data_IF_423722335447
#
_entry.id   IF_423722335447
#
_cell.length_a   1.000
_cell.length_b   1.000
_cell.length_c   1.000
_cell.angle_alpha   90.00
_cell.angle_beta   90.00
_cell.angle_gamma   90.00
#
_symmetry.space_group_name_H-M   'P 1'
#
loop_
_entity.id
_entity.type
_entity.pdbx_description
1 polymer ?
#
# COMPACT_ATOMS: atom_id res chain seq x y z
N UNK A 1 -2.86 25.03 -3.76
CA UNK A 1 -3.48 24.15 -4.46
C UNK A 1 -2.41 23.55 -5.39
N UNK A 2 -1.69 22.17 -5.44
CA UNK A 2 -1.20 21.76 -6.23
C UNK A 2 -2.03 21.12 -7.59
N UNK A 3 -2.21 21.20 -8.27
CA UNK A 3 -3.30 20.67 -9.18
C UNK A 3 -2.28 19.06 -9.24
N UNK A 4 -2.64 18.18 -9.68
CA UNK A 4 -2.33 16.61 -9.83
C UNK A 4 -2.69 16.53 -11.51
N UNK A 5 -1.69 16.79 -12.36
CA UNK A 5 -2.36 16.65 -13.42
C UNK A 5 -2.38 15.05 -13.95
N UNK A 6 -3.27 14.32 -14.53
CA UNK A 6 -3.36 13.02 -14.63
C UNK A 6 -3.25 13.04 -16.23
N UNK A 7 -1.95 13.01 -16.56
CA UNK A 7 -1.76 12.63 -18.12
C UNK A 7 -1.74 11.18 -18.58
N UNK A 8 -3.22 10.99 -18.39
CA UNK A 8 -3.66 9.54 -19.22
C UNK A 8 -5.47 9.96 -19.34
N UNK A 9 -5.81 10.25 -20.60
CA UNK A 9 -6.95 10.77 -21.18
C UNK A 9 -8.16 9.30 -20.55
N UNK A 10 -7.49 7.90 -20.84
CA UNK A 10 -8.72 6.77 -20.47
C UNK A 10 -8.76 6.87 -19.33
N UNK A 11 -8.29 7.54 -17.73
CA UNK A 11 -8.04 6.83 -16.85
C UNK A 11 -8.69 8.38 -16.38
N UNK A 12 -8.31 9.33 -17.31
CA UNK A 12 -9.52 10.65 -16.52
C UNK A 12 -11.41 10.15 -17.26
N UNK A 13 -11.21 9.66 -18.27
CA UNK A 13 -12.83 9.00 -18.60
C UNK A 13 -13.58 8.01 -17.90
N UNK A 14 -12.45 7.29 -17.84
CA UNK A 14 -12.63 6.01 -16.13
C UNK A 14 -13.44 6.53 -15.16
N UNK A 15 -12.67 7.79 -14.30
CA UNK A 15 -12.96 8.59 -12.87
C UNK A 15 -13.78 9.17 -13.39
N UNK A 16 -14.32 10.25 -14.48
CA UNK A 16 -15.29 10.65 -14.62
C UNK A 16 -16.49 9.99 -14.83
N UNK A 17 -16.61 8.31 -15.47
CA UNK A 17 -17.75 7.61 -15.71
C UNK A 17 -17.58 6.66 -14.38
N UNK A 18 -17.05 6.78 -13.49
CA UNK A 18 -17.11 5.61 -12.36
C UNK A 18 -17.68 7.12 -11.00
N UNK A 19 -17.09 7.73 -11.32
CA UNK A 19 -17.35 8.86 -10.23
C UNK A 19 -18.45 10.29 -10.03
N UNK A 20 -18.23 10.23 -11.00
CA UNK A 20 -18.82 11.76 -12.32
C UNK A 20 -18.31 13.25 -11.26
N UNK A 21 -19.02 14.00 -10.33
CA UNK A 21 -18.58 14.49 -9.18
C UNK A 21 -18.18 14.26 -7.56
N UNK A 22 -18.48 13.34 -7.29
CA UNK A 22 -18.53 12.99 -6.15
C UNK A 22 -16.94 12.37 -5.93
N UNK A 23 -16.54 13.96 -5.65
CA UNK A 23 -14.98 13.71 -5.47
C UNK A 23 -14.46 12.51 -4.05
N UNK A 24 -15.44 12.71 -2.81
CA UNK A 24 -15.26 12.16 -1.85
C UNK A 24 -15.36 10.62 -1.83
N UNK A 25 -16.20 10.02 -2.55
CA UNK A 25 -16.04 8.11 -2.81
C UNK A 25 -14.45 8.14 -3.58
N UNK A 26 -14.17 9.15 -4.31
CA UNK A 26 -13.09 8.70 -5.40
C UNK A 26 -11.71 9.26 -4.28
N UNK A 27 -12.08 9.70 -3.35
CA UNK A 27 -10.51 10.03 -2.37
C UNK A 27 -10.67 8.64 -1.48
N UNK A 28 -12.07 8.00 -1.10
CA UNK A 28 -12.16 7.06 -0.30
C UNK A 28 -11.67 5.76 -0.74
N UNK A 29 -12.23 5.69 -1.92
CA UNK A 29 -11.28 4.48 -2.79
C UNK A 29 -9.95 4.30 -2.97
N UNK A 30 -9.52 5.72 -3.56
CA UNK A 30 -7.58 5.84 -3.89
C UNK A 30 -6.95 5.64 -2.10
N UNK A 31 -7.67 6.29 -1.15
CA UNK A 31 -6.99 5.96 -0.04
C UNK A 31 -7.17 4.26 0.54
N UNK A 32 -8.58 3.88 0.20
CA UNK A 32 -8.66 2.23 0.44
C UNK A 32 -7.76 1.50 -0.13
N UNK A 33 -7.32 1.78 -1.66
CA UNK A 33 -6.52 0.71 -2.64
C UNK A 33 -4.83 1.38 -1.63
N UNK A 34 -4.66 2.27 -1.28
CA UNK A 34 -3.04 2.83 -0.99
C UNK A 34 -3.03 1.72 0.41
N UNK A 35 -3.97 1.80 1.14
CA UNK A 35 -3.87 1.28 2.55
C UNK A 35 -3.81 -0.20 2.43
N UNK A 36 -4.63 -0.89 1.16
CA UNK A 36 -4.33 -2.24 0.65
C UNK A 36 -2.95 -2.38 0.41
N UNK A 37 -1.98 -2.02 -0.62
CA UNK A 37 -1.36 -1.72 -1.33
C UNK A 37 -0.38 -2.02 -0.50
N UNK A 38 -0.21 -1.23 0.67
CA UNK A 38 0.60 -0.83 1.69
C UNK A 38 1.17 -2.16 2.71
N UNK A 39 -0.31 -2.60 2.83
CA UNK A 39 -0.42 -3.93 3.66
C UNK A 39 0.31 -4.95 2.83
N UNK A 40 -0.26 -5.40 1.56
CA UNK A 40 0.41 -6.37 0.79
C UNK A 40 2.24 -5.98 0.59
N UNK A 41 2.75 -4.98 0.64
CA UNK A 41 3.87 -4.88 0.39
C UNK A 41 4.69 -5.00 2.00
N UNK A 42 3.69 -4.75 3.06
CA UNK A 42 4.58 -5.28 4.29
C UNK A 42 4.54 -6.86 4.09
N UNK A 43 3.69 -7.60 3.90
CA UNK A 43 3.38 -8.82 4.26
C UNK A 43 4.26 -9.54 3.45
N UNK A 44 4.58 -9.36 1.85
CA UNK A 44 5.78 -9.74 0.90
C UNK A 44 6.84 -9.62 1.61
N UNK A 45 7.38 -8.23 2.10
CA UNK A 45 8.27 -8.39 2.74
C UNK A 45 8.32 -9.22 4.02
N UNK A 46 7.68 -9.49 4.88
CA UNK A 46 7.79 -10.57 5.44
C UNK A 46 8.22 -12.19 5.36
N UNK A 47 7.35 -11.99 4.03
CA UNK A 47 7.22 -13.57 3.49
C UNK A 47 8.52 -13.56 3.05
N UNK A 48 9.35 -12.71 2.18
CA UNK A 48 10.61 -12.24 1.91
C UNK A 48 11.89 -12.45 2.63
N UNK A 49 11.91 -11.94 3.99
CA UNK A 49 12.71 -12.09 5.35
C UNK A 49 12.84 -13.59 5.75
N UNK A 50 11.26 -14.09 5.58
CA UNK A 50 11.49 -15.66 6.23
C UNK A 50 12.26 -16.67 4.97
N UNK A 51 12.16 -16.17 4.07
CA UNK A 51 13.02 -17.09 2.90
C UNK A 51 14.47 -16.76 2.89
N UNK A 52 14.86 -15.54 3.05
CA UNK A 52 16.15 -14.98 3.79
C UNK A 52 16.76 -15.84 4.77
N UNK A 53 16.04 -16.29 5.85
CA UNK A 53 16.06 -16.76 6.86
C UNK A 53 16.27 -18.27 6.71
N UNK A 54 15.34 -18.82 5.92
CA UNK A 54 14.91 -20.31 6.06
C UNK A 54 16.55 -20.61 4.82
N UNK A 55 17.04 -19.73 3.95
CA UNK A 55 18.27 -20.02 3.06
C UNK A 55 19.88 -19.72 4.12
N UNK A 56 19.16 -19.39 5.23
CA UNK A 56 20.51 -19.15 6.39
C UNK A 56 21.35 -17.67 5.78
N UNK A 57 20.88 -17.00 5.01
CA UNK A 57 21.13 -15.27 4.57
C UNK A 57 20.75 -13.92 5.63
N UNK A 58 19.82 -14.54 6.18
CA UNK A 58 19.77 -13.49 7.22
C UNK A 58 19.27 -14.06 8.30
N UNK A 59 19.59 -13.46 9.86
CA UNK A 59 19.23 -14.04 11.13
C UNK A 59 17.47 -13.57 11.03
N UNK A 60 16.43 -13.56 11.38
CA UNK A 60 15.19 -12.53 11.47
C UNK A 60 16.04 -12.30 12.69
N UNK A 61 15.35 -10.56 12.56
CA UNK A 61 15.04 -9.56 13.66
C UNK A 61 14.15 -10.28 14.46
N UNK A 62 14.13 -10.49 15.65
CA UNK A 62 12.99 -11.31 16.89
C UNK A 62 11.60 -11.21 16.32
N UNK A 63 10.68 -12.12 16.98
CA UNK A 63 9.36 -11.86 16.50
C UNK A 63 9.20 -10.62 17.34
N UNK A 64 10.02 -10.55 18.33
CA UNK A 64 9.52 -9.33 19.28
C UNK A 64 9.92 -8.16 18.46
N UNK A 65 11.04 -7.92 17.53
CA UNK A 65 10.80 -6.28 16.77
C UNK A 65 10.09 -6.36 15.59
N UNK A 66 9.89 -7.17 14.68
CA UNK A 66 8.68 -7.38 13.95
C UNK A 66 7.60 -6.71 14.70
N UNK A 67 6.98 -7.59 15.45
CA UNK A 67 6.01 -7.34 16.48
C UNK A 67 6.33 -5.94 17.11
N UNK A 68 7.28 -4.91 17.72
CA UNK A 68 7.27 -3.66 17.78
C UNK A 68 7.13 -2.53 17.01
N UNK A 69 7.89 -2.80 15.46
CA UNK A 69 7.52 -2.50 14.38
C UNK A 69 6.03 -2.36 13.64
N UNK A 70 5.27 -3.52 14.10
CA UNK A 70 3.70 -3.25 13.56
C UNK A 70 2.86 -2.50 14.93
N UNK A 71 3.27 -2.38 16.01
CA UNK A 71 2.37 -1.86 16.92
C UNK A 71 3.05 -0.60 16.91
N UNK A 72 3.95 0.45 16.61
CA UNK A 72 4.57 1.01 16.47
C UNK A 72 3.83 2.21 15.05
N UNK A 73 3.11 1.31 14.12
CA UNK A 73 2.68 1.85 13.25
C UNK A 73 1.73 2.49 13.12
N UNK A 74 0.79 2.61 14.78
CA UNK A 74 -0.52 3.37 15.11
C UNK A 74 -0.35 4.87 15.07
#
# INVERSE_FOLDING_TARGET
MQTIEINNLELEDFIKGQYGQDSDSLLYDFMTFVRTEFVGHELKKGFDEVKLFETGKKPLSSVEEMMARLRSAN
#
